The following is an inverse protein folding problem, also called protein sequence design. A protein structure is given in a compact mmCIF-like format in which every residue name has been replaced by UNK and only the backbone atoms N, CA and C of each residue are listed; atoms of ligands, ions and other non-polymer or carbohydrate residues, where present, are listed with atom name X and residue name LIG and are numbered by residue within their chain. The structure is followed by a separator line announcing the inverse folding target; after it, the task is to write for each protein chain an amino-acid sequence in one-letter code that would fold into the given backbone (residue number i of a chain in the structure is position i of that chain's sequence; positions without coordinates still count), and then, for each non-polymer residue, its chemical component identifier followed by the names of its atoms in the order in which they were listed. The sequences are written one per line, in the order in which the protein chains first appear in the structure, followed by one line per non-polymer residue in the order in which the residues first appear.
data_IF_323433135423
#
_entry.id   IF_323433135423
#
_cell.length_a   1.000
_cell.length_b   1.000
_cell.length_c   1.000
_cell.angle_alpha   90.00
_cell.angle_beta   90.00
_cell.angle_gamma   90.00
#
_symmetry.space_group_name_H-M   'P 1'
#
loop_
_entity.id
_entity.type
_entity.pdbx_description
1 polymer ?
#
# COMPACT_ATOMS: atom_id res chain seq x y z
N UNK A 1 24.05 -30.10 11.62
CA UNK A 1 22.59 -30.77 11.93
C UNK A 1 22.25 -30.62 10.63
N UNK A 2 21.35 -31.12 10.42
CA UNK A 2 20.17 -31.94 9.09
C UNK A 2 19.41 -30.97 9.42
N UNK A 3 19.25 -29.81 8.08
CA UNK A 3 17.90 -28.84 8.81
C UNK A 3 16.32 -29.58 8.14
N UNK A 4 15.89 -29.77 8.87
CA UNK A 4 14.63 -30.21 8.18
C UNK A 4 13.74 -29.19 7.30
N UNK A 5 13.98 -29.66 6.36
CA UNK A 5 13.16 -29.11 5.36
C UNK A 5 11.91 -29.06 4.80
N UNK A 6 10.65 -28.53 4.57
CA UNK A 6 9.45 -28.92 4.69
C UNK A 6 9.18 -29.45 3.06
N UNK A 7 8.34 -31.05 2.97
CA UNK A 7 8.15 -31.56 2.07
C UNK A 7 7.91 -31.25 0.44
N UNK A 8 7.39 -29.94 0.23
CA UNK A 8 7.42 -28.83 -1.00
C UNK A 8 8.49 -28.27 -1.06
N UNK A 9 9.67 -28.44 -0.33
CA UNK A 9 11.34 -27.50 -0.68
C UNK A 9 11.73 -28.26 -1.32
N UNK A 10 12.06 -27.80 -2.75
CA UNK A 10 12.89 -28.14 -3.88
C UNK A 10 14.06 -27.82 -3.90
N UNK A 11 15.51 -28.39 -3.70
CA UNK A 11 17.05 -27.79 -3.97
C UNK A 11 17.42 -28.54 -5.01
N UNK A 12 17.58 -27.69 -6.02
CA UNK A 12 18.43 -28.44 -7.46
C UNK A 12 19.85 -27.06 -7.67
N UNK A 13 20.65 -27.55 -8.35
CA UNK A 13 21.94 -26.92 -8.84
C UNK A 13 22.15 -25.59 -7.85
N UNK A 14 22.24 -25.66 -6.82
CA UNK A 14 22.04 -24.37 -5.44
C UNK A 14 21.19 -23.33 -5.36
N UNK A 15 19.87 -23.45 -6.57
CA UNK A 15 18.28 -23.21 -6.19
C UNK A 15 17.94 -23.91 -4.92
N UNK A 16 17.09 -22.90 -4.41
CA UNK A 16 16.00 -23.65 -3.32
C UNK A 16 14.46 -22.91 -3.51
N UNK A 17 13.38 -23.82 -3.10
CA UNK A 17 12.20 -22.79 -3.83
C UNK A 17 11.24 -23.80 -3.00
N UNK A 18 9.95 -23.21 -3.01
CA UNK A 18 8.75 -23.78 -2.85
C UNK A 18 8.08 -24.24 -4.15
N UNK A 19 7.58 -25.32 -4.00
CA UNK A 19 7.24 -25.87 -5.13
C UNK A 19 5.66 -25.75 -5.13
N UNK A 20 5.07 -25.77 -6.31
CA UNK A 20 3.73 -25.50 -6.68
C UNK A 20 2.92 -24.45 -5.96
N UNK A 21 3.62 -23.54 -5.78
CA UNK A 21 2.95 -22.14 -5.39
C UNK A 21 2.32 -22.01 -7.06
N UNK A 22 0.88 -21.47 -6.30
CA UNK A 22 0.04 -20.82 -7.98
C UNK A 22 0.18 -19.32 -7.85
N UNK A 23 0.46 -18.74 -8.99
CA UNK A 23 1.17 -17.34 -9.64
C UNK A 23 -0.36 -16.71 -9.13
N UNK A 24 -0.02 -15.21 -9.14
CA UNK A 24 -0.70 -14.28 -8.68
C UNK A 24 -0.44 -13.22 -9.82
N UNK A 25 -1.29 -12.06 -9.80
CA UNK A 25 -1.63 -10.80 -10.77
C UNK A 25 -1.44 -9.35 -9.57
N UNK A 26 0.01 -9.65 -9.34
CA UNK A 26 -0.11 -7.81 -8.67
C UNK A 26 0.50 -6.80 -8.97
N UNK A 27 1.13 -6.67 -9.97
CA UNK A 27 0.42 -5.87 -10.65
C UNK A 27 1.61 -4.50 -10.10
N UNK A 28 1.54 -3.00 -10.47
CA UNK A 28 2.71 -2.15 -10.05
C UNK A 28 1.90 -0.94 -9.31
N UNK A 29 0.54 -1.02 -9.33
CA UNK A 29 -0.42 -0.38 -8.67
C UNK A 29 -0.65 0.18 -7.41
N UNK A 30 -1.14 1.36 -6.84
CA UNK A 30 -1.01 1.44 -5.78
C UNK A 30 -1.11 0.74 -4.52
N UNK A 31 -2.17 -0.60 -4.62
CA UNK A 31 -2.37 -1.53 -3.75
C UNK A 31 -1.73 -2.60 -4.14
N UNK A 32 -0.58 -2.95 -4.51
CA UNK A 32 0.60 -3.83 -4.73
C UNK A 32 0.12 -4.64 -3.52
N UNK A 33 0.99 -3.78 -2.63
CA UNK A 33 0.97 -4.18 -1.14
C UNK A 33 -0.25 -5.08 -0.56
N UNK A 34 -1.10 -4.93 -0.74
CA UNK A 34 -2.56 -5.60 -0.67
C UNK A 34 -2.97 -6.79 -1.65
N UNK A 35 -2.56 -6.70 -2.74
CA UNK A 35 -2.59 -7.74 -3.76
C UNK A 35 -1.64 -9.10 -3.82
N UNK A 36 -0.35 -8.77 -3.11
CA UNK A 36 0.27 -9.53 -2.73
C UNK A 36 -0.26 -10.15 -1.25
N UNK A 37 -0.04 -9.49 -0.75
CA UNK A 37 -1.14 -10.34 0.67
C UNK A 37 -1.90 -10.91 0.36
N UNK A 38 -3.12 -10.91 -0.44
CA UNK A 38 -4.49 -11.27 -1.30
C UNK A 38 -4.10 -12.47 -1.55
N UNK A 39 -2.89 -12.34 -2.96
CA UNK A 39 -2.34 -13.50 -3.43
C UNK A 39 -1.99 -14.74 -2.66
N UNK A 40 -0.82 -14.12 -1.30
CA UNK A 40 -0.42 -14.92 -0.10
C UNK A 40 -1.39 -15.72 0.73
N UNK A 41 -2.59 -14.96 0.86
CA UNK A 41 -3.61 -15.60 1.79
C UNK A 41 -4.73 -16.57 1.03
N UNK A 42 -4.89 -16.59 -0.69
CA UNK A 42 -5.54 -17.51 -1.58
C UNK A 42 -4.63 -18.33 -1.43
N UNK A 43 -3.42 -18.45 -1.66
CA UNK A 43 -2.22 -19.64 -1.77
C UNK A 43 -2.50 -20.56 -0.75
N UNK A 44 -2.89 -19.83 0.28
CA UNK A 44 -2.93 -20.85 2.04
C UNK A 44 -4.56 -21.01 2.01
N UNK A 45 -5.89 -20.80 0.66
CA UNK A 45 -6.62 -21.36 0.88
C UNK A 45 -7.68 -21.34 1.55
N UNK A 46 -7.43 -19.16 2.29
CA UNK A 46 -8.30 -18.48 2.40
C UNK A 46 -9.26 -17.90 1.91
N UNK A 47 -10.63 -17.92 1.80
CA UNK A 47 -11.52 -17.49 1.71
C UNK A 47 -11.82 -15.95 1.76
N UNK A 48 -10.77 -15.53 0.81
CA UNK A 48 -10.70 -13.31 0.79
C UNK A 48 -10.76 -12.87 -0.12
N UNK A 49 -11.67 -11.94 -0.20
CA UNK A 49 -11.90 -10.79 -1.07
C UNK A 49 -10.57 -9.87 -0.94
N UNK A 50 -10.39 -9.00 -1.63
CA UNK A 50 -9.37 -7.58 -1.79
C UNK A 50 -10.11 -6.42 -1.08
N UNK A 51 -11.35 -6.25 -1.40
CA UNK A 51 -12.23 -5.31 -1.08
C UNK A 51 -12.32 -5.59 0.58
N UNK A 52 -12.48 -6.59 0.90
CA UNK A 52 -11.85 -7.02 2.63
C UNK A 52 -10.84 -7.05 3.02
N UNK A 53 -9.29 -7.21 2.12
CA UNK A 53 -8.64 -7.06 2.58
C UNK A 53 -8.30 -5.04 2.95
N UNK A 54 -8.47 -4.49 2.08
CA UNK A 54 -8.43 -3.13 1.88
C UNK A 54 -9.61 -2.41 3.15
N UNK A 55 -10.63 -2.64 3.09
CA UNK A 55 -11.28 -2.62 4.39
C UNK A 55 -11.09 -2.83 6.08
N UNK A 56 -10.49 -4.12 5.90
CA UNK A 56 -9.78 -4.44 7.09
C UNK A 56 -8.13 -3.70 7.50
N UNK A 57 -7.40 -3.57 6.88
CA UNK A 57 -6.30 -2.68 6.87
C UNK A 57 -6.27 -1.61 7.06
N UNK A 58 -7.72 -0.65 6.27
CA UNK A 58 -7.93 0.81 7.25
C UNK A 58 -7.96 1.27 5.70
N UNK A 59 -7.32 0.85 4.39
CA UNK A 59 -7.06 1.49 3.15
C UNK A 59 -8.38 2.16 2.53
N UNK A 60 -9.33 0.87 2.55
CA UNK A 60 -10.64 1.26 2.32
C UNK A 60 -11.45 3.00 2.73
N UNK A 61 -11.34 3.28 3.90
CA UNK A 61 -11.41 4.55 4.55
C UNK A 61 -10.84 5.57 4.69
N UNK A 62 -9.52 5.51 3.98
CA UNK A 62 -8.49 6.60 4.16
C UNK A 62 -8.47 7.34 2.43
N UNK A 63 -8.06 8.52 2.12
CA UNK A 63 -7.34 9.37 1.42
C UNK A 63 -6.22 9.97 1.64
N UNK A 64 -5.47 10.05 0.73
CA UNK A 64 -4.17 10.70 1.14
C UNK A 64 -3.61 11.64 0.15
N UNK A 65 -3.28 13.55 0.66
CA UNK A 65 -2.67 14.09 -0.51
C UNK A 65 -1.05 14.48 0.27
N UNK A 66 -0.49 14.61 -1.22
CA UNK A 66 0.74 15.33 -0.26
C UNK A 66 1.05 16.61 -0.48
N UNK A 67 1.53 17.20 -0.06
CA UNK A 67 2.32 18.74 -0.38
C UNK A 67 3.18 18.48 -1.16
N UNK A 68 2.56 19.75 -2.54
CA UNK A 68 3.71 19.96 -3.72
C UNK A 68 3.67 18.61 -4.30
N UNK A 69 2.99 18.82 -4.95
CA UNK A 69 2.56 17.18 -6.10
C UNK A 69 3.60 17.29 -7.03
N UNK A 70 4.71 17.83 -7.21
CA UNK A 70 5.81 18.21 -8.35
C UNK A 70 6.78 16.98 -7.66
N UNK A 71 7.06 17.21 -6.53
CA UNK A 71 8.25 16.57 -5.56
C UNK A 71 7.40 15.12 -5.81
N UNK A 72 8.58 14.08 -5.84
CA UNK A 72 8.01 12.77 -5.60
C UNK A 72 6.83 11.94 -4.66
N UNK A 73 5.95 12.11 -5.09
CA UNK A 73 4.80 11.69 -4.31
C UNK A 73 4.28 10.28 -4.36
N UNK A 74 4.26 9.72 -3.61
CA UNK A 74 4.42 8.37 -2.87
C UNK A 74 2.61 8.35 -2.07
N UNK A 75 1.42 7.82 -2.34
CA UNK A 75 0.75 7.74 -1.29
C UNK A 75 0.60 7.62 -0.47
N UNK A 76 0.47 8.18 0.58
CA UNK A 76 0.49 7.07 2.40
C UNK A 76 -1.03 6.95 2.68
N UNK A 77 -0.39 5.79 3.73
CA UNK A 77 -1.81 5.71 4.86
C UNK A 77 -1.54 5.54 5.92
N UNK A 78 -1.90 6.32 6.73
CA UNK A 78 -1.47 6.06 8.43
C UNK A 78 -1.79 5.03 9.11
N UNK A 79 -1.69 3.86 8.33
CA UNK A 79 -2.09 2.21 9.15
C UNK A 79 -1.21 1.70 8.89
N UNK A 80 -0.54 0.61 9.79
CA UNK A 80 -0.01 -0.54 9.52
C UNK A 80 -0.76 -1.47 8.50
N UNK A 81 -0.87 -1.04 7.03
CA UNK A 81 -1.83 -2.10 6.08
C UNK A 81 -1.21 -3.82 5.94
N UNK A 82 -0.35 -4.39 6.20
CA UNK A 82 -0.11 -5.69 6.41
C UNK A 82 -0.53 -6.19 7.34
N UNK A 83 -0.10 -5.73 8.53
CA UNK A 83 -0.24 -6.39 10.03
C UNK A 83 -1.82 -6.29 10.20
N UNK A 84 -2.22 -4.99 10.29
CA UNK A 84 -3.94 -5.11 10.07
C UNK A 84 -4.22 -5.90 9.06
N UNK A 85 -4.26 -6.04 8.40
CA UNK A 85 -5.08 -6.99 7.09
C UNK A 85 -4.66 -8.40 7.80
N UNK A 86 -3.62 -9.40 7.89
CA UNK A 86 -2.76 -9.97 8.41
C UNK A 86 -4.08 -10.70 9.67
N UNK A 87 -3.93 -9.75 10.43
CA UNK A 87 -4.25 -9.96 11.81
C UNK A 87 -5.87 -10.54 11.69
N UNK A 88 -6.55 -10.03 10.26
CA UNK A 88 -8.37 -9.51 10.66
C UNK A 88 -8.29 -10.92 9.80
N UNK A 89 -7.60 -11.68 9.73
CA UNK A 89 -7.74 -13.10 8.99
C UNK A 89 -6.99 -14.13 9.58
N UNK A 90 -6.28 -13.69 11.14
CA UNK A 90 -6.05 -14.57 12.23
C UNK A 90 -4.44 -14.64 11.71
N UNK A 91 -3.93 -14.46 11.07
CA UNK A 91 -1.98 -14.38 10.92
C UNK A 91 -2.06 -13.17 11.75
N UNK A 92 -0.29 -13.77 12.14
CA UNK A 92 0.46 -12.73 12.43
C UNK A 92 1.38 -12.36 11.48
N UNK A 93 1.54 -11.02 11.43
CA UNK A 93 3.14 -10.36 10.30
C UNK A 93 3.59 -9.82 11.18
N UNK A 94 4.92 -9.73 10.65
CA UNK A 94 6.00 -9.18 11.16
C UNK A 94 7.00 -8.73 9.92
N UNK A 95 7.62 -7.32 10.05
CA UNK A 95 8.12 -6.60 9.39
C UNK A 95 9.50 -7.21 9.44
N UNK A 96 10.39 -8.45 8.30
CA UNK A 96 11.75 -8.20 8.19
C UNK A 96 12.81 -7.33 8.79
N UNK A 97 13.20 -6.96 10.02
CA UNK A 97 14.32 -5.73 9.91
C UNK A 97 14.38 -4.58 9.13
N UNK A 98 13.23 -3.57 9.50
CA UNK A 98 13.67 -1.99 9.02
C UNK A 98 14.34 -1.34 9.97
N UNK A 99 15.65 -1.76 10.01
CA UNK A 99 16.76 -0.99 11.19
C UNK A 99 16.28 0.51 10.69
N UNK A 100 15.88 1.52 11.44
CA UNK A 100 15.07 2.62 11.22
C UNK A 100 16.70 3.45 11.74
N UNK A 101 17.30 3.53 10.78
CA UNK A 101 18.60 4.36 11.30
C UNK A 101 18.35 5.90 10.77
N UNK A 102 18.10 6.66 11.76
CA UNK A 102 17.31 8.18 11.31
C UNK A 102 17.86 8.67 10.34
N UNK A 103 18.95 8.49 9.65
CA UNK A 103 20.00 9.31 9.07
C UNK A 103 19.96 8.51 7.56
N UNK A 104 19.28 6.74 7.62
CA UNK A 104 18.77 6.22 6.88
C UNK A 104 20.18 4.78 6.74
N UNK A 105 19.69 3.95 5.82
CA UNK A 105 21.11 3.24 5.48
C UNK A 105 22.11 3.52 4.47
N UNK A 106 21.76 4.90 4.17
CA UNK A 106 23.38 5.18 3.33
C UNK A 106 23.92 5.91 4.04
N UNK A 107 23.88 6.38 5.38
CA UNK A 107 24.35 6.73 6.74
C UNK A 107 25.04 5.89 7.31
N UNK A 108 25.15 4.50 7.23
CA UNK A 108 26.57 3.43 7.46
C UNK A 108 27.26 3.28 6.80
N UNK A 109 28.37 2.77 7.26
CA UNK A 109 29.68 2.45 6.98
C UNK A 109 29.23 1.00 6.15
N UNK A 110 29.92 0.61 4.56
CA UNK A 110 29.63 -0.29 3.56
C UNK A 110 29.39 -1.52 4.62
N UNK A 111 29.98 -1.85 5.70
CA UNK A 111 30.03 -3.36 6.25
C UNK A 111 29.01 -3.35 6.69
N UNK A 112 29.04 -2.17 7.61
CA UNK A 112 27.45 -2.42 8.29
C UNK A 112 26.08 -2.48 7.38
N UNK A 113 26.09 -1.95 6.36
CA UNK A 113 24.87 -1.95 5.42
C UNK A 113 24.83 -3.55 5.03
N UNK A 114 25.61 -4.19 4.42
CA UNK A 114 25.95 -5.36 3.97
C UNK A 114 25.39 -6.56 5.22
N UNK A 115 25.75 -6.23 6.71
CA UNK A 115 25.71 -7.46 7.42
C UNK A 115 24.12 -7.33 7.85
N UNK A 116 23.94 -5.57 8.14
CA UNK A 116 21.98 -5.79 8.02
C UNK A 116 21.40 -6.67 6.52
N UNK A 117 21.86 -6.61 5.49
CA UNK A 117 21.05 -6.90 4.70
C UNK A 117 21.10 -8.51 4.29
N UNK A 118 22.67 -9.00 4.74
CA UNK A 118 22.59 -10.67 5.07
C UNK A 118 21.33 -10.82 6.46
N UNK A 119 21.53 -10.23 7.02
CA UNK A 119 20.87 -10.49 8.49
C UNK A 119 18.76 -10.96 7.70
N UNK A 120 18.60 -10.00 7.26
CA UNK A 120 17.53 -10.05 6.31
C UNK A 120 17.12 -10.94 5.17
N UNK A 121 18.32 -11.21 4.84
CA UNK A 121 18.34 -12.56 3.38
C UNK A 121 18.52 -13.74 4.49
N UNK A 122 19.18 -14.28 5.28
CA UNK A 122 19.14 -15.19 5.78
C UNK A 122 17.73 -15.62 6.64
N UNK A 123 17.01 -14.51 6.69
CA UNK A 123 15.66 -14.72 7.68
C UNK A 123 14.82 -14.68 6.22
N UNK A 124 14.85 -14.70 5.11
CA UNK A 124 14.29 -14.85 4.11
C UNK A 124 14.65 -16.19 3.81
N UNK A 125 15.86 -17.07 3.45
CA UNK A 125 16.11 -18.27 3.47
C UNK A 125 15.73 -19.17 4.39
N UNK A 126 15.57 -19.21 6.01
CA UNK A 126 14.84 -19.70 6.75
C UNK A 126 13.75 -19.74 6.44
N UNK A 127 13.33 -19.26 6.21
CA UNK A 127 10.96 -19.08 6.00
C UNK A 127 10.97 -19.84 4.48
N UNK A 128 11.60 -19.92 3.64
CA UNK A 128 11.66 -20.34 2.30
C UNK A 128 11.98 -22.23 2.58
N UNK A 129 13.29 -22.43 3.41
CA UNK A 129 13.31 -23.52 3.90
C UNK A 129 12.42 -24.06 4.94
N UNK A 130 11.67 -23.41 5.36
CA UNK A 130 10.34 -24.02 6.02
C UNK A 130 9.02 -24.13 5.47
N UNK A 131 9.46 -23.78 3.91
CA UNK A 131 8.67 -23.78 3.32
C UNK A 131 7.15 -22.55 3.25
N UNK A 132 7.62 -21.50 3.72
CA UNK A 132 6.85 -20.20 3.89
C UNK A 132 6.99 -19.37 3.18
N UNK A 133 6.20 -18.86 2.25
CA UNK A 133 6.55 -17.46 1.18
C UNK A 133 6.74 -16.39 1.79
N UNK A 134 7.49 -15.07 1.39
CA UNK A 134 7.79 -14.40 1.95
C UNK A 134 7.20 -12.62 1.00
N UNK A 135 6.48 -11.98 1.60
CA UNK A 135 6.25 -10.59 0.78
C UNK A 135 7.75 -9.43 1.00
N UNK A 136 8.08 -9.36 -0.37
CA UNK A 136 8.90 -8.41 -0.38
C UNK A 136 8.83 -7.69 -1.57
N UNK A 137 9.12 -6.13 -1.35
CA UNK A 137 9.05 -4.59 -1.96
C UNK A 137 10.56 -4.33 -2.62
N UNK A 138 10.40 -4.02 -3.83
CA UNK A 138 11.59 -3.62 -4.56
C UNK A 138 12.72 -4.39 -4.53
N UNK A 139 12.77 -5.93 -4.37
CA UNK A 139 14.09 -6.74 -4.73
C UNK A 139 14.34 -7.02 -6.06
N UNK A 140 12.94 -6.81 -6.74
CA UNK A 140 13.25 -6.62 -8.29
C UNK A 140 13.52 -5.27 -9.06
N UNK A 141 14.08 -5.48 -10.30
CA UNK A 141 14.25 -3.80 -11.31
C UNK A 141 13.21 -3.17 -10.76
N UNK A 142 12.87 -1.92 -10.70
CA UNK A 142 11.52 -1.22 -9.70
C UNK A 142 11.48 -1.54 -8.32
N UNK A 143 11.73 -0.49 -7.62
CA UNK A 143 11.38 -0.07 -6.27
C UNK A 143 9.81 -0.20 -5.79
N UNK A 144 9.03 -0.01 -6.61
CA UNK A 144 7.54 -0.02 -6.38
C UNK A 144 7.32 -1.15 -6.59
N UNK A 145 7.44 -2.03 -6.92
CA UNK A 145 7.38 -3.33 -7.15
C UNK A 145 7.01 -4.43 -5.53
N UNK A 146 5.73 -5.17 -5.41
CA UNK A 146 5.82 -5.76 -4.74
C UNK A 146 5.92 -7.15 -5.04
N UNK A 147 6.06 -8.54 -4.37
CA UNK A 147 6.28 -9.59 -5.18
C UNK A 147 6.17 -10.60 -3.66
N UNK A 148 5.64 -11.82 -4.26
CA UNK A 148 5.58 -13.11 -3.29
C UNK A 148 6.82 -13.63 -3.80
N UNK A 149 7.86 -13.66 -2.68
CA UNK A 149 9.19 -14.72 -2.91
C UNK A 149 8.96 -16.20 -2.09
N UNK A 150 9.15 -16.75 -3.49
CA UNK A 150 9.47 -18.60 -3.19
C UNK A 150 10.24 -19.22 -2.95
N UNK A 151 11.69 -18.98 -3.24
CA UNK A 151 12.82 -19.01 -3.58
C UNK A 151 14.29 -17.93 -3.47
N UNK A 152 15.22 -18.81 -3.39
CA UNK A 152 16.43 -18.17 -3.32
C UNK A 152 17.54 -19.18 -4.07
N UNK A 153 18.70 -18.17 -4.55
CA UNK A 153 20.42 -18.80 -5.14
C UNK A 153 21.45 -17.86 -4.04
N UNK A 154 22.21 -18.64 -2.86
CA UNK A 154 23.20 -17.48 -2.52
C UNK A 154 24.23 -17.08 -3.15
N UNK A 155 24.57 -18.32 -3.95
CA UNK A 155 25.69 -18.19 -4.94
C UNK A 155 25.53 -16.95 -5.74
N UNK A 156 24.26 -16.96 -6.23
CA UNK A 156 24.15 -15.78 -7.79
C UNK A 156 23.25 -14.41 -6.74
N UNK A 157 23.13 -14.50 -5.85
CA UNK A 157 22.39 -13.39 -5.30
C UNK A 157 20.92 -13.44 -6.35
N UNK A 158 20.12 -14.41 -6.09
CA UNK A 158 18.87 -14.29 -6.55
C UNK A 158 17.86 -14.72 -5.63
N UNK A 159 16.34 -14.33 -5.94
CA UNK A 159 15.46 -14.45 -5.28
C UNK A 159 14.60 -14.81 -6.31
N UNK A 160 13.25 -15.80 -6.03
CA UNK A 160 12.68 -16.34 -6.95
C UNK A 160 11.28 -15.79 -6.37
N UNK A 161 10.71 -15.03 -7.31
CA UNK A 161 9.10 -14.34 -7.57
C UNK A 161 8.23 -14.69 -7.80
N UNK A 162 7.26 -14.81 -7.71
CA UNK A 162 5.65 -14.86 -8.05
C UNK A 162 4.87 -13.46 -7.86
N UNK A 163 4.00 -13.39 -8.98
CA UNK A 163 3.36 -12.55 -8.85
C UNK A 163 2.88 -11.71 -10.08
N UNK A 164 3.87 -11.86 -11.67
CA UNK A 164 3.48 -11.25 -12.66
C UNK A 164 3.21 -12.13 -13.69
N UNK A 165 2.24 -12.85 -13.77
CA UNK A 165 1.58 -14.07 -14.80
C UNK A 165 2.93 -15.10 -14.98
N UNK A 166 4.26 -14.82 -14.84
CA UNK A 166 5.20 -16.29 -14.69
C UNK A 166 5.73 -16.93 -13.47
N UNK A 167 5.01 -18.14 -13.37
CA UNK A 167 4.94 -18.96 -12.01
C UNK A 167 6.54 -19.11 -10.88
N UNK A 168 7.93 -18.82 -11.58
CA UNK A 168 8.99 -18.72 -11.15
C UNK A 168 10.11 -17.78 -11.91
N UNK A 169 10.00 -16.81 -11.11
CA UNK A 169 11.02 -15.28 -11.88
C UNK A 169 11.99 -15.70 -10.95
N UNK A 170 13.19 -16.02 -11.42
CA UNK A 170 14.22 -15.83 -10.68
C UNK A 170 15.34 -14.82 -11.35
N UNK A 171 15.40 -13.65 -10.14
CA UNK A 171 15.97 -11.97 -10.94
C UNK A 171 16.64 -12.30 -9.72
N UNK A 172 18.10 -10.91 -10.08
CA UNK A 172 19.03 -10.32 -9.54
C UNK A 172 18.37 -9.70 -8.16
N UNK A 173 18.92 -9.45 -6.97
CA UNK A 173 18.50 -8.77 -6.06
C UNK A 173 18.98 -7.36 -6.47
N UNK A 174 18.48 -6.17 -6.30
CA UNK A 174 18.95 -5.18 -6.79
C UNK A 174 19.56 -4.39 -5.87
N UNK A 175 20.45 -3.68 -5.72
CA UNK A 175 21.35 -3.32 -4.57
C UNK A 175 22.26 -4.06 -3.94
N UNK A 176 22.17 -5.38 -4.12
CA UNK A 176 23.12 -6.20 -3.51
C UNK A 176 23.95 -7.01 -4.51
N UNK A 177 23.02 -7.53 -5.79
CA UNK A 177 23.82 -8.71 -7.03
C UNK A 177 24.55 -7.34 -7.95
N UNK A 178 25.93 -7.86 -8.21
CA UNK A 178 27.03 -6.91 -8.66
C UNK A 178 26.25 -6.77 -10.76
N UNK A 179 26.30 -5.71 -10.69
CA UNK A 179 25.80 -5.51 -12.27
C UNK A 179 24.33 -5.17 -12.25
N UNK A 180 23.64 -4.66 -11.10
CA UNK A 180 22.33 -4.48 -11.06
C UNK A 180 22.38 -2.88 -10.85
N UNK A 181 21.16 -2.19 -10.85
CA UNK A 181 20.74 -1.03 -10.65
C UNK A 181 21.59 -0.74 -8.78
N UNK A 182 22.05 -0.02 -8.85
CA UNK A 182 22.47 0.73 -7.26
C UNK A 182 22.86 -0.42 -6.47
N UNK A 183 24.23 -1.41 -7.27
CA UNK A 183 24.82 -2.07 -6.90
C UNK A 183 25.86 -2.14 -5.64
N UNK A 184 26.36 -0.53 -5.83
CA UNK A 184 27.02 0.17 -4.85
C UNK A 184 26.42 -0.01 -2.98
N UNK A 185 25.29 -0.04 -3.19
CA UNK A 185 24.45 -0.13 -1.78
C UNK A 185 24.40 -0.73 -1.09
N UNK A 186 24.28 -1.97 -1.36
CA UNK A 186 24.77 -3.39 -0.19
C UNK A 186 23.17 -3.69 0.27
N UNK A 187 22.33 -2.97 -0.04
CA UNK A 187 20.65 -3.10 0.26
C UNK A 187 19.92 -3.19 -0.80
N UNK A 188 18.41 -3.12 -0.97
CA UNK A 188 17.52 -3.24 -1.80
C UNK A 188 16.41 -1.97 -1.11
N UNK A 189 15.70 -1.07 -1.99
CA UNK A 189 14.88 -0.43 -1.11
C UNK A 189 13.66 -0.84 -2.10
N UNK A 190 12.51 -0.69 -1.24
CA UNK A 190 11.06 -0.65 -2.07
C UNK A 190 10.30 0.25 -0.75
N UNK A 191 8.88 0.97 -1.97
CA UNK A 191 8.23 2.39 -1.15
C UNK A 191 7.11 1.01 -0.58
N UNK A 192 6.98 1.15 1.34
CA UNK A 192 6.42 0.92 1.84
C UNK A 192 4.87 1.92 2.10
N UNK A 193 3.75 1.23 1.61
CA UNK A 193 2.44 1.97 2.29
C UNK A 193 2.28 1.70 4.04
N UNK A 194 2.05 3.12 4.28
CA UNK A 194 1.87 3.23 5.64
C UNK A 194 2.55 2.76 6.80
N UNK A 195 2.36 3.16 8.12
CA UNK A 195 2.58 2.73 9.33
C UNK A 195 3.22 1.12 9.55
N UNK A 196 4.09 0.54 9.01
CA UNK A 196 4.99 -0.53 8.92
C UNK A 196 6.01 -0.25 10.16
N UNK A 197 6.05 0.34 11.01
CA UNK A 197 6.46 0.69 12.46
C UNK A 197 6.45 1.72 13.03
N UNK A 198 6.30 1.58 13.92
CA UNK A 198 6.32 3.18 14.86
C UNK A 198 7.02 4.21 14.59
N UNK A 199 6.55 5.50 13.98
CA UNK A 199 7.11 6.44 14.05
C UNK A 199 7.40 6.70 12.33
N UNK A 200 7.06 5.82 11.87
CA UNK A 200 7.45 6.04 10.33
C UNK A 200 5.85 5.50 9.50
N UNK A 201 5.62 6.47 8.73
CA UNK A 201 4.38 6.83 8.16
C UNK A 201 4.48 6.90 6.18
N UNK A 202 5.08 5.35 5.95
CA UNK A 202 4.88 5.16 4.47
C UNK A 202 6.51 5.64 3.76
N UNK A 203 6.34 5.21 2.52
CA UNK A 203 7.66 5.68 1.59
C UNK A 203 8.83 5.12 1.80
N UNK A 204 9.69 5.19 1.23
CA UNK A 204 11.11 4.17 1.09
C UNK A 204 11.57 3.58 2.01
N UNK A 205 12.01 2.25 2.24
CA UNK A 205 12.47 1.13 3.15
C UNK A 205 13.36 0.86 2.83
N UNK A 206 14.62 0.31 3.77
CA UNK A 206 15.60 -0.62 3.07
C UNK A 206 15.45 -1.97 3.40
N UNK A 207 15.58 -3.20 2.40
CA UNK A 207 15.13 -4.45 2.45
C UNK A 207 13.46 -4.71 3.04
N UNK A 208 12.30 -4.32 2.65
CA UNK A 208 11.88 -4.31 2.63
C UNK A 208 10.60 -5.71 2.90
N UNK A 209 10.53 -6.50 4.04
CA UNK A 209 9.97 -7.82 3.81
C UNK A 209 8.71 -8.22 4.79
N UNK A 210 7.57 -8.96 4.23
CA UNK A 210 7.11 -8.85 5.30
C UNK A 210 6.77 -10.90 5.39
N UNK A 211 6.66 -11.21 6.90
CA UNK A 211 6.91 -12.27 7.36
C UNK A 211 5.06 -12.18 7.49
N UNK A 212 4.24 -13.46 6.84
CA UNK A 212 2.65 -13.58 7.36
C UNK A 212 3.27 -15.05 8.03
N UNK A 213 3.36 -14.78 9.20
CA UNK A 213 3.64 -15.87 10.17
C UNK A 213 2.49 -16.80 10.10
N UNK A 214 2.33 -18.15 11.04
CA UNK A 214 1.11 -18.72 11.21
C UNK A 214 0.03 -18.44 11.64
N UNK A 215 -1.36 -19.08 11.20
CA UNK A 215 -2.45 -18.42 11.66
C UNK A 215 -2.29 -18.97 13.67
N UNK A 216 -3.26 -18.16 13.64
CA UNK A 216 -3.52 -18.08 15.48
C UNK A 216 -4.03 -19.09 15.59
N UNK A 217 -4.06 -19.72 16.66
CA UNK A 217 -4.96 -21.20 17.38
C UNK A 217 -6.24 -20.45 17.73
N UNK A 218 -6.28 -19.12 18.18
CA UNK A 218 -7.70 -18.41 18.44
C UNK A 218 -7.22 -17.31 17.66
N UNK A 219 -8.33 -16.77 16.32
CA UNK A 219 -8.22 -16.04 15.62
C UNK A 219 -9.20 -14.93 16.00
N UNK A 220 -9.22 -13.92 16.01
CA UNK A 220 -10.34 -12.73 16.43
C UNK A 220 -11.90 -13.09 16.19
N UNK A 221 -12.55 -13.03 16.83
CA UNK A 221 -13.69 -12.33 15.86
C UNK A 221 -14.39 -11.80 15.05
N UNK A 222 -15.06 -12.48 14.20
CA UNK A 222 -15.73 -11.36 12.70
C UNK A 222 -15.99 -10.12 13.34
N UNK A 223 -16.72 -10.16 14.28
CA UNK A 223 -17.66 -8.81 14.65
C UNK A 223 -16.24 -8.33 15.29
N UNK A 224 -15.51 -8.52 16.29
CA UNK A 224 -14.78 -7.80 16.86
C UNK A 224 -13.96 -6.86 15.55
N UNK A 225 -12.95 -7.77 14.21
CA UNK A 225 -12.89 -7.50 13.40
C UNK A 225 -13.30 -6.43 12.74
N UNK A 226 -14.61 -6.72 12.43
CA UNK A 226 -15.37 -5.54 11.67
C UNK A 226 -15.51 -3.99 12.48
N UNK A 227 -15.83 -4.29 13.73
CA UNK A 227 -15.62 -3.24 14.84
C UNK A 227 -14.61 -2.51 14.65
N UNK A 228 -13.33 -3.18 14.99
CA UNK A 228 -12.12 -2.57 14.75
C UNK A 228 -12.16 -1.66 13.46
N UNK A 229 -12.30 -2.34 12.30
CA UNK A 229 -11.93 -1.85 11.04
C UNK A 229 -12.80 -0.61 10.67
N UNK A 230 -14.01 -0.72 11.42
CA UNK A 230 -14.77 1.03 10.99
C UNK A 230 -14.42 1.86 12.21
N UNK A 231 -13.94 1.87 13.34
CA UNK A 231 -13.23 2.73 14.40
C UNK A 231 -12.42 3.17 13.84
N UNK A 232 -11.27 1.83 13.11
CA UNK A 232 -9.98 2.57 12.34
C UNK A 232 -10.84 3.56 11.26
N UNK A 233 -11.37 3.04 10.82
CA UNK A 233 -11.78 4.27 9.43
C UNK A 233 -12.37 5.60 10.04
N UNK A 234 -13.01 5.95 11.32
CA UNK A 234 -13.27 7.18 11.87
C UNK A 234 -12.10 7.56 12.10
N UNK A 235 -11.31 6.80 12.69
CA UNK A 235 -10.03 7.19 13.34
C UNK A 235 -9.19 8.25 12.47
N UNK A 236 -8.98 7.44 11.18
CA UNK A 236 -8.33 7.52 9.82
C UNK A 236 -8.88 8.90 9.33
N UNK A 237 -10.16 9.34 9.39
CA UNK A 237 -10.40 9.91 8.80
C UNK A 237 -10.54 11.53 9.69
N UNK A 238 -10.08 11.37 10.87
CA UNK A 238 -9.66 12.43 11.67
C UNK A 238 -8.04 12.56 11.99
N UNK A 239 -7.29 11.63 10.71
CA UNK A 239 -5.60 11.87 11.43
C UNK A 239 -5.22 13.24 10.93
N UNK A 240 -4.42 13.35 11.65
CA UNK A 240 -3.75 14.24 11.63
C UNK A 240 -2.77 14.75 10.71
N UNK A 241 -2.38 15.72 9.97
CA UNK A 241 -0.62 15.79 8.76
C UNK A 241 -0.09 15.06 9.36
N UNK A 242 0.55 14.42 8.30
CA UNK A 242 2.21 14.02 8.80
C UNK A 242 3.04 14.26 8.22
N UNK A 243 4.42 14.59 8.64
CA UNK A 243 5.36 15.36 7.92
C UNK A 243 6.45 13.99 7.43
N UNK A 244 6.82 13.14 6.35
CA UNK A 244 7.82 12.34 6.22
C UNK A 244 9.13 13.21 5.07
N UNK A 245 10.05 12.32 6.21
CA UNK A 245 11.47 13.12 6.11
C UNK A 245 12.22 12.07 5.05
N UNK A 246 11.65 12.03 4.14
CA UNK A 246 12.27 11.28 2.62
C UNK A 246 12.30 12.08 1.97
N UNK A 247 13.89 11.83 1.10
CA UNK A 247 14.08 13.16 0.07
C UNK A 247 13.40 14.02 -0.63
N UNK A 248 13.29 14.56 0.14
CA UNK A 248 12.03 16.50 -0.21
C UNK A 248 11.12 16.64 0.69
N UNK A 249 11.15 16.34 2.07
CA UNK A 249 10.63 16.75 3.48
C UNK A 249 8.93 17.06 2.90
N UNK A 250 8.44 16.05 2.67
CA UNK A 250 7.54 15.85 1.98
C UNK A 250 5.83 15.56 2.88
N UNK A 251 4.80 16.71 3.21
CA UNK A 251 4.02 16.25 4.40
C UNK A 251 2.76 15.86 3.50
N UNK A 252 2.50 14.85 4.12
CA UNK A 252 1.05 14.45 4.16
C UNK A 252 0.12 14.71 4.75
N UNK A 253 -1.27 14.67 4.28
CA UNK A 253 -2.46 14.98 4.53
C UNK A 253 -3.57 13.59 4.46
N UNK A 254 -4.21 13.91 5.40
CA UNK A 254 -4.81 12.43 5.54
C UNK A 254 -6.09 13.18 5.89
N UNK A 255 -7.61 12.08 5.88
CA UNK A 255 -8.99 11.99 5.86
C UNK A 255 -9.83 13.54 4.92
N UNK A 256 -10.36 13.59 6.11
CA UNK A 256 -11.27 15.17 5.55
C UNK A 256 -10.26 16.32 5.02
N UNK A 257 -8.58 16.28 5.86
CA UNK A 257 -7.63 17.10 4.96
C UNK A 257 -7.16 16.92 3.92
N UNK A 258 -7.41 15.71 3.60
CA UNK A 258 -6.32 15.54 2.26
C UNK A 258 -7.44 15.60 1.26
N UNK A 259 -8.65 15.77 1.21
CA UNK A 259 -9.88 16.51 -0.02
C UNK A 259 -9.10 17.92 0.37
N UNK A 260 -9.69 18.57 1.21
CA UNK A 260 -9.61 20.40 1.51
C UNK A 260 -8.10 20.51 0.76
N UNK A 261 -6.96 19.90 1.07
CA UNK A 261 -5.48 19.96 0.15
C UNK A 261 -5.77 19.77 -1.45
N UNK A 262 -6.74 18.98 -1.31
CA UNK A 262 -6.59 18.58 -2.86
C UNK A 262 -7.40 19.36 -4.16
N UNK A 263 -8.40 20.05 -3.41
CA UNK A 263 -9.58 21.03 -3.42
C UNK A 263 -8.54 22.06 -4.06
N UNK A 264 -7.41 22.41 -2.71
CA UNK A 264 -7.09 23.52 -2.83
C UNK A 264 -5.72 23.65 -4.31
N UNK A 265 -5.03 22.29 -3.73
CA UNK A 265 -4.23 22.07 -5.17
C UNK A 265 -4.84 22.68 -6.20
N UNK A 266 -6.23 22.10 -6.75
CA UNK A 266 -6.85 22.32 -7.86
C UNK A 266 -6.82 23.71 -8.18
N UNK A 267 -7.50 24.24 -7.79
CA UNK A 267 -7.95 25.68 -7.75
C UNK A 267 -6.70 26.94 -8.29
N UNK A 268 -5.53 25.95 -7.01
CA UNK A 268 -4.46 27.27 -6.98
C UNK A 268 -3.40 26.66 -7.75
N UNK A 269 -3.33 25.90 -8.50
CA UNK A 269 -2.60 25.29 -9.60
C UNK A 269 -2.33 26.25 -10.94
N UNK A 270 -1.39 26.37 -11.04
CA UNK A 270 -1.00 27.15 -12.29
C UNK A 270 -0.23 25.93 -13.52
N UNK A 271 -0.85 25.28 -14.31
CA UNK A 271 -0.22 24.64 -15.01
C UNK A 271 -0.33 25.04 -16.66
N UNK A 272 0.75 24.45 -17.17
CA UNK A 272 1.98 23.90 -17.04
C UNK A 272 3.42 24.80 -16.27
N UNK A 273 3.21 25.79 -16.03
CA UNK A 273 3.82 26.68 -15.36
C UNK A 273 4.84 26.19 -13.97
N UNK A 274 3.78 26.06 -13.28
CA UNK A 274 4.36 25.14 -11.96
C UNK A 274 5.03 23.86 -12.20
N UNK A 275 4.98 22.72 -13.50
CA UNK A 275 5.66 22.08 -13.82
C UNK A 275 7.23 22.64 -14.17
N UNK A 276 7.09 23.67 -14.00
CA UNK A 276 8.98 24.08 -14.42
C UNK A 276 9.46 24.63 -13.21
N UNK A 277 8.71 24.50 -12.23
CA UNK A 277 9.18 25.36 -10.92
C UNK A 277 10.38 24.12 -10.49
N UNK A 278 11.56 24.69 -10.12
CA UNK A 278 12.78 23.89 -9.50
C UNK A 278 11.97 23.02 -8.40
N UNK A 279 12.01 21.93 -8.58
CA UNK A 279 12.14 20.50 -7.46
C UNK A 279 13.20 20.40 -6.38
N UNK A 280 12.85 20.24 -4.92
CA UNK A 280 14.09 20.13 -4.09
C UNK A 280 14.36 18.41 -4.65
N UNK A 281 15.16 18.64 -4.54
CA UNK A 281 16.53 17.28 -4.19
C UNK A 281 16.17 16.59 -5.53
N UNK A 282 15.75 17.19 -6.58
CA UNK A 282 16.13 16.25 -8.10
C UNK A 282 15.29 15.58 -8.27
N UNK A 283 13.87 15.87 -7.23
CA UNK A 283 12.46 15.15 -7.70
C UNK A 283 11.99 15.42 -9.41
N UNK A 284 11.87 14.27 -9.77
CA UNK A 284 11.50 14.30 -11.72
C UNK A 284 10.05 15.21 -11.74
N UNK A 285 10.31 15.78 -12.64
CA UNK A 285 9.08 17.05 -13.28
C UNK A 285 7.40 16.13 -13.69
N UNK A 286 7.33 14.60 -13.62
CA UNK A 286 6.16 14.13 -14.43
C UNK A 286 5.17 13.71 -13.63
N UNK A 287 4.53 14.49 -12.39
CA UNK A 287 4.09 13.52 -10.99
C UNK A 287 2.47 13.94 -11.13
N UNK A 288 2.51 15.27 -11.53
CA UNK A 288 1.06 16.47 -11.06
C UNK A 288 -0.31 15.00 -11.41
N UNK A 289 -0.41 14.40 -12.57
CA UNK A 289 -1.01 13.76 -13.15
C UNK A 289 -0.85 12.67 -12.44
N UNK A 290 -0.03 11.48 -12.44
CA UNK A 290 0.10 10.73 -11.49
C UNK A 290 -0.74 10.35 -10.21
N UNK A 291 0.13 11.53 -9.30
CA UNK A 291 -0.66 11.91 -8.26
C UNK A 291 -2.50 11.73 -8.47
N UNK A 292 -2.53 12.87 -9.14
CA UNK A 292 -4.27 12.77 -9.09
C UNK A 292 -4.79 11.69 -9.79
N UNK A 293 -4.97 10.92 -10.58
CA UNK A 293 -5.04 9.67 -11.23
C UNK A 293 -5.03 8.95 -10.03
N UNK A 294 -3.96 8.71 -9.55
CA UNK A 294 -4.20 7.77 -8.04
C UNK A 294 -5.22 8.03 -7.19
N UNK A 295 -4.91 9.57 -6.08
CA UNK A 295 -5.95 9.99 -5.60
C UNK A 295 -7.49 9.27 -6.06
N UNK A 296 -7.97 9.73 -7.58
CA UNK A 296 -9.32 9.19 -8.09
C UNK A 296 -9.56 7.63 -8.02
N UNK A 297 -8.79 7.08 -8.23
CA UNK A 297 -8.93 5.64 -7.83
C UNK A 297 -8.49 5.02 -6.94
N UNK A 298 -8.02 5.78 -5.69
CA UNK A 298 -8.25 5.20 -4.12
C UNK A 298 -9.69 5.58 -3.71
N UNK A 299 -9.80 6.71 -4.10
CA UNK A 299 -11.91 7.09 -4.21
C UNK A 299 -12.36 5.67 -4.73
N UNK A 300 -12.02 5.80 -5.85
CA UNK A 300 -13.22 4.55 -6.58
C UNK A 300 -12.82 3.04 -6.37
N UNK A 301 -11.68 2.80 -5.79
CA UNK A 301 -11.36 1.21 -5.85
C UNK A 301 -11.87 1.40 -3.95
N UNK A 302 -11.22 2.17 -3.00
CA UNK A 302 -11.03 2.37 -1.86
C UNK A 302 -12.46 2.37 -1.09
N UNK A 303 -13.48 3.29 -1.82
CA UNK A 303 -15.32 3.68 -1.53
C UNK A 303 -15.76 2.83 -1.98
N UNK A 304 -15.55 1.88 -3.12
CA UNK A 304 -16.56 0.72 -3.15
C UNK A 304 -16.01 -0.22 -2.53
N UNK A 305 -14.95 -0.73 -1.79
CA UNK A 305 -14.11 -1.59 -0.49
C UNK A 305 -14.80 -1.34 0.62
N UNK A 306 -14.73 0.80 0.79
CA UNK A 306 -15.57 0.67 2.37
C UNK A 306 -16.77 0.77 2.41
N UNK A 307 -17.97 0.87 0.91
CA UNK A 307 -19.70 0.74 1.14
C UNK A 307 -20.00 -0.79 0.88
N UNK A 308 -19.22 -1.95 0.55
CA UNK A 308 -19.22 -3.55 0.42
C UNK A 308 -19.11 -3.97 2.06
N UNK A 309 -17.97 -3.24 2.30
CA UNK A 309 -17.76 -3.46 3.62
C UNK A 309 -18.73 -3.48 4.66
N UNK A 310 -18.98 -2.18 4.83
CA UNK A 310 -20.33 -1.56 5.26
C UNK A 310 -21.93 -1.93 5.39
N UNK A 311 -21.99 -2.97 3.82
CA UNK A 311 -23.13 -3.62 3.52
C UNK A 311 -22.80 -4.72 4.51
N UNK A 312 -21.73 -5.35 4.37
CA UNK A 312 -21.37 -6.78 5.03
C UNK A 312 -21.47 -6.34 6.40
N UNK A 313 -21.28 -5.63 7.42
CA UNK A 313 -21.34 -5.08 8.44
C UNK A 313 -22.51 -5.21 9.12
N UNK A 314 -23.76 -5.09 8.10
CA UNK A 314 -25.02 -5.19 8.60
C UNK A 314 -25.59 -6.49 9.00
N UNK A 315 -24.39 -7.38 8.48
CA UNK A 315 -25.22 -8.57 8.97
C UNK A 315 -25.03 -8.96 10.09
N UNK A 316 -23.31 -8.32 10.87
CA UNK A 316 -22.87 -9.16 11.97
C UNK A 316 -23.57 -7.51 13.26
N UNK A 317 -23.92 -6.57 12.37
CA UNK A 317 -24.64 -5.53 13.13
C UNK A 317 -25.88 -5.14 13.26
N UNK A 318 -26.87 -6.06 13.04
CA UNK A 318 -28.34 -5.81 12.48
C UNK A 318 -28.92 -4.69 13.56
N UNK A 319 -28.49 -4.49 14.38
CA UNK A 319 -29.32 -3.16 15.38
C UNK A 319 -28.80 -1.69 14.76
N UNK A 320 -27.60 -1.67 14.03
CA UNK A 320 -26.60 -0.41 13.69
C UNK A 320 -27.51 -0.17 12.00
N UNK A 321 -28.21 -1.30 11.51
CA UNK A 321 -28.23 -1.62 9.67
C UNK A 321 -28.36 -0.66 8.91
N UNK A 322 -29.26 0.50 9.92
CA UNK A 322 -29.54 1.65 8.90
C UNK A 322 -28.25 2.74 8.80
N UNK A 323 -27.41 2.64 9.81
CA UNK A 323 -26.44 3.62 9.61
C UNK A 323 -25.35 3.23 8.89
N UNK A 324 -25.25 1.74 8.68
CA UNK A 324 -24.00 1.18 7.97
C UNK A 324 -24.43 0.85 6.48
N UNK A 325 -25.78 1.50 6.19
CA UNK A 325 -26.36 1.32 5.13
C UNK A 325 -26.21 2.85 4.11
N UNK A 326 -26.60 3.53 5.12
CA UNK A 326 -26.55 4.98 5.10
C UNK A 326 -25.32 5.37 4.42
N UNK A 327 -24.20 4.95 5.17
CA UNK A 327 -22.65 4.78 5.28
C UNK A 327 -22.42 4.66 3.97
N UNK A 328 -22.50 3.04 3.48
CA UNK A 328 -22.52 2.70 2.06
C UNK A 328 -23.18 3.57 1.42
N UNK A 329 -24.07 3.73 1.11
CA UNK A 329 -24.55 4.84 0.12
C UNK A 329 -23.89 6.25 -0.11
N UNK A 330 -23.57 6.68 1.40
CA UNK A 330 -22.68 7.86 1.31
C UNK A 330 -21.38 7.99 -0.10
N UNK A 331 -20.54 6.35 0.40
CA UNK A 331 -19.81 6.21 -0.27
C UNK A 331 -19.78 5.71 -1.91
N UNK A 332 -20.91 5.10 -2.36
CA UNK A 332 -21.23 5.02 -3.44
C UNK A 332 -21.84 6.44 -4.16
N UNK A 333 -22.08 7.16 -3.26
CA UNK A 333 -22.70 8.78 -4.20
C UNK A 333 -21.08 9.43 -3.90
N UNK A 334 -20.21 9.44 -2.98
CA UNK A 334 -18.68 9.33 -3.44
C UNK A 334 -18.08 9.27 -4.80
N UNK A 335 -18.07 8.29 -5.09
CA UNK A 335 -17.52 7.55 -5.82
C UNK A 335 -18.17 7.52 -7.29
N UNK A 336 -19.67 7.94 -7.31
CA UNK A 336 -20.29 8.58 -8.76
C UNK A 336 -20.04 9.81 -8.81
N UNK A 337 -19.80 11.07 -8.50
CA UNK A 337 -19.14 12.05 -7.82
C UNK A 337 -17.91 12.20 -8.83
N UNK A 338 -16.90 11.64 -8.85
CA UNK A 338 -15.76 11.23 -9.08
C UNK A 338 -15.79 10.81 -10.73
N UNK A 339 -16.85 9.51 -10.61
CA UNK A 339 -17.26 9.12 -12.38
C UNK A 339 -17.41 10.44 -12.77
N UNK A 340 -18.12 11.22 -12.76
CA UNK A 340 -19.21 11.54 -13.34
C UNK A 340 -18.29 13.02 -13.53
N UNK A 341 -17.54 13.74 -12.61
CA UNK A 341 -17.04 15.11 -12.49
C UNK A 341 -15.67 14.67 -13.23
N UNK A 342 -14.94 13.92 -12.46
CA UNK A 342 -13.03 13.66 -13.14
C UNK A 342 -13.55 12.79 -13.85
N UNK A 343 -13.74 12.72 -15.04
CA UNK A 343 -14.15 11.67 -16.07
C UNK A 343 -12.37 11.59 -16.66
N UNK A 344 -11.27 12.84 -16.84
CA UNK A 344 -10.50 12.68 -17.44
C UNK A 344 -9.58 11.55 -16.52
N UNK A 345 -9.56 11.05 -15.16
CA UNK A 345 -8.64 10.58 -14.21
C UNK A 345 -9.53 9.44 -14.26
N UNK A 346 -10.55 8.94 -14.48
CA UNK A 346 -10.98 7.53 -14.32
C UNK A 346 -10.89 6.33 -15.50
N UNK A 347 -11.20 7.60 -16.68
CA UNK A 347 -11.37 6.82 -18.20
C UNK A 347 -10.68 7.36 -19.18
N UNK A 348 -9.95 8.40 -18.78
CA UNK A 348 -9.03 9.51 -19.92
C UNK A 348 -7.57 9.12 -19.97
N UNK A 349 -7.59 8.86 -20.69
CA UNK A 349 -5.76 8.93 -21.63
C UNK A 349 -5.20 9.98 -21.06
N UNK A 350 -3.40 9.73 -20.41
CA UNK A 350 -3.18 11.08 -20.39
C UNK A 350 -3.35 12.34 -20.87
N UNK A 351 -3.03 12.14 -22.37
CA UNK A 351 -3.53 13.41 -23.40
C UNK A 351 -5.18 13.99 -23.00
N UNK A 352 -5.96 13.14 -21.83
CA UNK A 352 -7.38 13.68 -21.68
C UNK A 352 -6.89 14.59 -20.40
N UNK A 353 -6.00 13.98 -19.44
CA UNK A 353 -5.70 14.59 -18.08
C UNK A 353 -4.68 15.29 -18.75
N UNK A 354 -3.64 16.02 -19.26
CA UNK A 354 -3.06 16.91 -19.62
C UNK A 354 -3.93 18.11 -20.04
N UNK A 355 -4.94 17.86 -21.21
CA UNK A 355 -6.08 19.00 -21.67
C UNK A 355 -6.63 19.15 -20.57
N UNK A 356 -7.08 18.48 -19.69
CA UNK A 356 -8.10 19.06 -18.41
C UNK A 356 -7.91 19.91 -17.77
N UNK A 357 -6.32 19.77 -17.32
CA UNK A 357 -5.02 20.15 -16.28
C UNK A 357 -4.72 21.66 -16.95
N UNK A 358 -4.75 21.93 -18.05
CA UNK A 358 -4.94 23.02 -19.00
C UNK A 358 -6.25 24.04 -18.84
N UNK A 359 -6.94 23.59 -18.58
CA UNK A 359 -8.02 24.65 -18.42
C UNK A 359 -8.48 25.09 -16.87
N UNK A 360 -8.16 26.26 -16.68
CA UNK A 360 -8.22 26.43 -15.25
C UNK A 360 -10.02 26.60 -15.27
N UNK A 361 -10.58 26.97 -15.86
CA UNK A 361 -12.11 26.15 -15.74
C UNK A 361 -12.32 24.75 -14.97
N UNK A 362 -11.88 23.59 -15.74
CA UNK A 362 -11.90 22.39 -15.34
C UNK A 362 -11.53 22.26 -13.87
N UNK A 363 -10.23 23.00 -13.71
CA UNK A 363 -9.92 22.76 -12.58
C UNK A 363 -10.64 23.40 -11.23
N UNK A 364 -11.22 24.33 -11.13
CA UNK A 364 -12.53 24.77 -10.48
C UNK A 364 -13.76 23.86 -10.19
N UNK A 365 -13.67 23.43 -11.42
CA UNK A 365 -14.93 21.95 -11.56
C UNK A 365 -14.72 20.55 -11.00
N UNK A 366 -13.19 20.51 -10.53
CA UNK A 366 -12.96 19.52 -10.04
C UNK A 366 -12.61 19.70 -8.81
N UNK A 367 -12.42 20.88 -8.39
CA UNK A 367 -12.17 21.54 -6.72
C UNK A 367 -13.23 21.45 -6.29
N UNK A 368 -14.64 22.12 -6.60
CA UNK A 368 -15.88 21.81 -6.65
C UNK A 368 -16.58 20.06 -6.03
N UNK A 369 -15.87 19.16 -7.19
CA UNK A 369 -16.13 17.73 -7.41
C UNK A 369 -15.25 17.03 -6.19
N UNK A 370 -14.24 17.50 -5.85
CA UNK A 370 -13.59 17.45 -4.76
C UNK A 370 -14.22 17.69 -3.04
N UNK A 371 -14.75 18.80 -3.20
CA UNK A 371 -15.74 19.18 -1.71
C UNK A 371 -17.01 18.34 -1.98
N UNK A 372 -17.42 17.97 -3.16
CA UNK A 372 -19.00 17.56 -3.06
C UNK A 372 -18.51 16.25 -2.36
N UNK A 373 -17.05 15.20 -3.24
CA UNK A 373 -17.05 14.22 -2.25
C UNK A 373 -16.62 13.90 -1.07
N UNK A 374 -15.86 15.09 -0.36
CA UNK A 374 -15.45 15.76 1.46
C UNK A 374 -17.25 15.19 1.63
N UNK A 375 -18.18 16.15 1.55
CA UNK A 375 -19.10 16.20 1.97
C UNK A 375 -19.99 14.35 1.94
N UNK A 376 -19.89 13.91 1.13
CA UNK A 376 -20.21 12.48 1.51
C UNK A 376 -19.47 11.38 2.67
N UNK A 377 -18.17 11.69 1.99
CA UNK A 377 -16.90 11.14 2.94
C UNK A 377 -17.48 11.44 4.49
N UNK A 378 -17.91 12.61 4.42
CA UNK A 378 -18.27 12.80 6.33
C UNK A 378 -19.14 12.65 6.88
N UNK A 379 -20.41 12.18 5.85
CA UNK A 379 -21.33 11.50 5.81
C UNK A 379 -21.52 10.70 6.44
N UNK A 380 -20.41 9.59 5.14
CA UNK A 380 -20.47 7.88 5.82
C UNK A 380 -19.68 7.74 7.20
N UNK A 381 -18.33 8.53 7.88
CA UNK A 381 -17.86 8.46 8.47
C UNK A 381 -18.71 8.54 9.84
N UNK A 382 -19.70 9.57 9.79
CA UNK A 382 -20.79 10.20 10.43
C UNK A 382 -21.63 8.83 10.87
N UNK A 383 -22.55 8.51 10.20
CA UNK A 383 -22.94 7.03 10.19
C UNK A 383 -22.41 5.98 10.59
N UNK A 384 -21.13 5.55 10.30
CA UNK A 384 -19.95 4.47 10.90
C UNK A 384 -19.82 4.93 12.34
N UNK A 385 -19.28 6.33 12.73
CA UNK A 385 -19.26 6.61 14.21
C UNK A 385 -20.42 6.11 14.96
N UNK A 386 -21.96 6.77 14.71
CA UNK A 386 -22.96 6.39 15.17
C UNK A 386 -23.16 5.02 15.56
N UNK A 387 -22.78 4.14 14.42
CA UNK A 387 -22.93 2.53 14.74
C UNK A 387 -21.99 1.81 15.43
N UNK A 388 -20.41 2.34 15.65
CA UNK A 388 -19.86 2.06 16.23
C UNK A 388 -19.20 2.29 17.87
N UNK A 389 -19.93 3.94 18.19
CA UNK A 389 -19.66 4.18 19.28
C UNK A 389 -20.71 4.05 19.91
N UNK A 390 -21.84 3.43 20.35
CA UNK A 390 -23.36 3.24 21.10
C UNK A 390 -22.78 2.06 21.64
N UNK A 391 -22.88 2.01 23.23
CA UNK A 391 -22.75 1.11 24.06
C UNK A 391 -24.41 0.02 24.48
#
# INVERSE_FOLDING_TARGET
MAETRADTVIADGGRVWIADVADARIGADWDALLRALYALLVSRGEKVTLDALMAHSGDAFNLCHASNWQAAASLCVPTDTVTNAAAAFGYRAEALDSSYIPEGMDALPRDERLDVTRAALERIYAEIDAGRPVLVGGAEEHCERWSIVVGYDREQDLLCHIGDADPYRWTPISGVTVGTADDERGYWTGCCRGAVRDGFVGGWVCNPAFLIGERSETPPERLEMTLSALRRGVELHAAAKHHVDCGGGIDYFFGAEAYEQWARSLETLDYPADLHKPLPDGARGWYAMGNMGTQVDQIMRGRAAAAEFCRYATVLMRGRADHLLAAADAYDRECAVAAERLPAFTEGTEQNRVEWLKDARCRREGAEAVRAMLEDENAAVADIRCAVETR
#
